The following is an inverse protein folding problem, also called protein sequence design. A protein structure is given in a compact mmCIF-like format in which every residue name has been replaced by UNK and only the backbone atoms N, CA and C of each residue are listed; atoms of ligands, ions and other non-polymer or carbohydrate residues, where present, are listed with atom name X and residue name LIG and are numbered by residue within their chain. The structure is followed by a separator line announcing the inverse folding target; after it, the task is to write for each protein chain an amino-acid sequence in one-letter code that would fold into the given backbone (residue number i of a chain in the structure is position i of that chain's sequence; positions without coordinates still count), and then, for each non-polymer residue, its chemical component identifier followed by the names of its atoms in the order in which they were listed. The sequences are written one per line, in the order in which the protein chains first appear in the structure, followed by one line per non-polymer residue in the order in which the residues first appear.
data_IF_214233746767
#
_entry.id   IF_214233746767
#
_cell.length_a   1.000
_cell.length_b   1.000
_cell.length_c   1.000
_cell.angle_alpha   90.00
_cell.angle_beta   90.00
_cell.angle_gamma   90.00
#
_symmetry.space_group_name_H-M   'P 1'
#
loop_
_entity.id
_entity.type
_entity.pdbx_description
1 polymer ?
#
# COMPACT_ATOMS: atom_id res chain seq x y z
N UNK A 1 -7.24 5.38 19.06
CA UNK A 1 -7.40 6.03 17.88
C UNK A 1 -7.54 7.68 18.14
N UNK A 2 -6.95 7.91 16.82
CA UNK A 2 -6.71 9.76 17.19
C UNK A 2 -6.87 9.80 15.66
N UNK A 3 -6.84 11.78 15.19
CA UNK A 3 -6.77 12.19 14.15
C UNK A 3 -6.08 13.29 13.99
N UNK A 4 -5.38 13.40 12.69
CA UNK A 4 -4.38 14.41 12.25
C UNK A 4 -4.95 15.15 11.48
N UNK A 5 -4.67 16.40 11.91
CA UNK A 5 -5.34 17.33 10.78
C UNK A 5 -4.22 17.56 9.74
N UNK A 6 -4.62 17.29 8.49
CA UNK A 6 -3.50 18.34 7.10
C UNK A 6 -3.26 19.63 7.06
N UNK A 7 -2.28 19.86 6.60
CA UNK A 7 -2.55 21.20 5.61
C UNK A 7 -3.60 21.23 5.09
N UNK A 8 -3.65 20.16 4.33
CA UNK A 8 -4.88 20.12 2.76
C UNK A 8 -6.15 20.29 3.30
N UNK A 9 -6.73 20.33 4.50
CA UNK A 9 -7.68 20.24 5.50
C UNK A 9 -8.43 18.72 5.80
N UNK A 10 -7.67 17.35 5.29
CA UNK A 10 -8.05 16.58 5.35
C UNK A 10 -8.08 16.42 6.89
N UNK A 11 -8.69 15.41 7.64
CA UNK A 11 -8.35 14.26 8.56
C UNK A 11 -8.31 13.21 8.45
N UNK A 12 -7.04 12.81 9.20
CA UNK A 12 -6.58 11.54 8.95
C UNK A 12 -6.46 10.45 10.61
N UNK A 13 -7.18 9.64 10.32
CA UNK A 13 -7.97 8.58 11.19
C UNK A 13 -6.06 7.49 11.22
N UNK A 14 -5.99 7.54 12.77
CA UNK A 14 -4.71 6.55 12.73
C UNK A 14 -5.02 6.15 14.09
N UNK A 15 -4.32 4.82 14.34
CA UNK A 15 -4.09 4.00 15.02
C UNK A 15 -2.41 4.00 15.19
N UNK A 16 -1.79 4.81 16.69
CA UNK A 16 -0.15 4.04 17.07
C UNK A 16 -0.07 3.53 18.03
N UNK A 17 0.95 2.61 18.29
CA UNK A 17 1.51 1.49 19.24
C UNK A 17 2.63 2.05 19.58
N UNK A 18 2.84 2.54 21.00
CA UNK A 18 4.28 2.93 21.52
C UNK A 18 5.08 1.51 21.48
N UNK A 19 6.62 1.93 21.38
CA UNK A 19 7.59 -0.18 21.18
C UNK A 19 9.02 0.60 20.79
N UNK A 20 9.56 -0.14 20.43
CA UNK A 20 10.88 -0.05 20.45
C UNK A 20 11.17 -0.18 19.27
N UNK A 21 12.70 0.20 18.42
CA UNK A 21 13.05 -0.42 17.08
C UNK A 21 12.69 1.13 16.27
N UNK A 22 12.59 0.68 14.48
CA UNK A 22 11.93 0.91 13.82
C UNK A 22 10.25 0.64 13.59
N UNK A 23 9.46 1.49 13.72
CA UNK A 23 8.17 1.67 13.48
C UNK A 23 7.95 0.92 12.26
N UNK A 24 6.99 0.14 12.62
CA UNK A 24 6.12 -1.02 11.46
C UNK A 24 5.15 0.00 11.18
N UNK A 25 4.34 0.17 9.58
CA UNK A 25 3.89 1.17 9.49
C UNK A 25 2.90 0.16 8.41
N UNK A 26 1.54 -0.53 8.62
CA UNK A 26 1.03 -1.18 7.69
C UNK A 26 -0.12 0.35 6.96
N UNK A 27 0.45 -0.15 5.55
CA UNK A 27 -0.77 0.62 4.45
C UNK A 27 -1.47 0.20 3.82
N UNK A 28 -2.69 0.74 3.99
CA UNK A 28 -4.04 -0.65 3.65
C UNK A 28 -4.34 -0.53 2.01
N UNK A 29 -5.10 -1.66 1.21
CA UNK A 29 -5.56 -1.41 -0.23
C UNK A 29 -6.52 0.22 -0.66
N UNK A 30 -6.41 -0.42 -1.65
CA UNK A 30 -7.81 0.44 -2.19
C UNK A 30 -8.83 0.29 -1.88
N UNK A 31 -10.20 1.48 -0.86
CA UNK A 31 -11.66 1.21 -0.46
C UNK A 31 -11.11 -0.12 0.48
N UNK A 32 -10.21 -0.42 1.14
CA UNK A 32 -10.08 -1.07 2.38
C UNK A 32 -10.02 -0.16 3.41
N UNK A 33 -9.75 -0.23 4.94
CA UNK A 33 -9.58 0.22 5.91
C UNK A 33 -7.88 -0.21 6.72
N UNK A 34 -7.88 0.53 8.09
CA UNK A 34 -6.80 0.37 9.06
C UNK A 34 -7.16 -0.73 9.91
N UNK A 35 -8.81 -1.18 10.10
CA UNK A 35 -9.24 -2.39 10.82
C UNK A 35 -8.98 -3.73 9.95
N UNK A 36 -8.41 -3.66 8.69
CA UNK A 36 -8.60 -4.98 8.02
C UNK A 36 -7.86 -5.83 9.06
N UNK A 37 -7.92 -7.45 8.53
CA UNK A 37 -7.62 -8.77 9.23
C UNK A 37 -5.74 -8.37 8.98
N UNK A 38 -5.00 -8.01 8.19
CA UNK A 38 -3.79 -7.54 8.01
C UNK A 38 -2.70 -6.86 9.21
N UNK A 39 -3.70 -5.59 8.95
CA UNK A 39 -3.11 -4.38 9.75
C UNK A 39 -3.38 -4.96 11.44
N UNK A 40 -4.51 -5.68 11.77
CA UNK A 40 -4.65 -5.85 13.15
C UNK A 40 -3.85 -6.59 13.08
N UNK A 41 -4.08 -7.70 12.99
CA UNK A 41 -2.45 -8.90 13.01
C UNK A 41 -1.50 -8.44 13.68
N UNK A 42 -0.98 -8.04 12.20
CA UNK A 42 0.36 -6.93 12.45
C UNK A 42 0.59 -6.01 13.60
N UNK A 43 -0.43 -5.51 14.20
CA UNK A 43 -0.36 -4.96 15.56
C UNK A 43 -0.41 -5.45 16.59
N UNK A 44 -1.20 -6.58 16.34
CA UNK A 44 -0.89 -7.29 17.70
C UNK A 44 0.30 -8.01 18.03
N UNK A 45 0.87 -8.39 16.60
CA UNK A 45 2.29 -9.03 16.73
C UNK A 45 3.20 -8.22 17.08
N UNK A 46 2.89 -7.03 17.12
CA UNK A 46 4.40 -6.36 16.90
C UNK A 46 3.99 -5.80 18.60
N UNK A 47 2.58 -5.86 18.81
CA UNK A 47 2.17 -5.50 20.77
C UNK A 47 3.27 -6.47 21.22
N UNK A 48 2.93 -7.76 20.75
CA UNK A 48 3.81 -9.31 21.32
C UNK A 48 5.09 -8.91 21.79
N UNK A 49 5.81 -8.53 20.47
CA UNK A 49 7.16 -8.01 20.62
C UNK A 49 7.52 -6.56 20.83
N UNK A 50 6.83 -6.11 21.54
CA UNK A 50 6.87 -4.67 22.04
C UNK A 50 7.60 -4.13 21.33
N UNK A 51 7.29 -3.74 20.06
CA UNK A 51 7.39 -2.99 19.10
C UNK A 51 6.73 -1.97 18.60
N UNK A 52 6.98 -0.64 18.12
CA UNK A 52 6.54 0.83 17.30
C UNK A 52 5.77 0.12 16.40
N UNK A 53 4.47 0.62 16.54
CA UNK A 53 3.63 0.50 14.93
C UNK A 53 2.22 1.05 14.66
N UNK A 54 2.07 1.78 13.73
CA UNK A 54 1.54 2.72 13.27
C UNK A 54 0.25 1.71 12.03
N UNK A 55 -0.97 2.16 12.25
CA UNK A 55 -1.99 2.05 10.76
C UNK A 55 -2.90 3.59 10.67
N UNK A 56 -3.33 3.76 9.65
CA UNK A 56 -3.69 4.93 9.56
C UNK A 56 -4.95 3.93 8.25
N UNK A 57 -6.39 5.38 7.93
CA UNK A 57 -6.90 5.29 7.09
C UNK A 57 -6.67 6.96 5.91
N UNK A 58 -6.24 6.46 4.71
CA UNK A 58 -6.51 7.67 3.61
C UNK A 58 -7.24 8.58 4.07
N UNK A 59 -7.68 9.20 3.39
CA UNK A 59 -8.68 10.10 3.33
C UNK A 59 -9.98 9.84 2.16
N UNK A 60 -10.51 9.49 2.26
CA UNK A 60 -12.22 8.88 1.96
C UNK A 60 -12.24 7.41 2.09
N UNK A 61 -10.89 6.93 2.87
CA UNK A 61 -11.04 5.75 3.38
C UNK A 61 -11.66 5.52 4.98
N UNK A 62 -12.69 4.31 5.24
CA UNK A 62 -12.53 4.01 6.75
C UNK A 62 -12.95 5.33 7.12
N UNK A 63 -12.27 5.56 8.81
CA UNK A 63 -12.63 6.71 9.31
C UNK A 63 -11.94 8.08 9.12
N UNK A 64 -11.10 8.09 7.65
CA UNK A 64 -10.56 9.79 7.57
C UNK A 64 -11.94 10.62 7.28
N UNK A 65 -11.41 11.31 7.06
CA UNK A 65 -12.57 12.39 6.21
C UNK A 65 -12.42 12.65 4.92
N UNK A 66 -13.27 12.91 3.91
CA UNK A 66 -13.93 12.81 2.75
C UNK A 66 -14.36 12.27 2.24
N UNK A 67 -15.13 11.91 0.78
CA UNK A 67 -15.40 10.49 -0.19
C UNK A 67 -14.07 10.10 -0.88
N UNK A 68 -14.53 8.49 -1.11
CA UNK A 68 -13.67 7.62 -1.92
C UNK A 68 -13.45 8.47 -3.04
N UNK A 69 -14.39 9.39 -3.61
CA UNK A 69 -14.36 9.56 -5.10
C UNK A 69 -13.94 10.99 -5.34
N UNK A 70 -13.21 11.84 -4.32
CA UNK A 70 -12.85 12.93 -4.06
C UNK A 70 -11.05 12.39 -4.17
N UNK A 71 -10.68 11.42 -3.69
CA UNK A 71 -9.11 11.19 -3.78
C UNK A 71 -9.05 10.28 -5.30
N UNK A 72 -7.31 10.57 -5.35
CA UNK A 72 -6.53 9.52 -6.20
C UNK A 72 -5.46 9.45 -5.29
N UNK A 73 -4.63 8.82 -6.10
CA UNK A 73 -3.17 8.26 -5.59
C UNK A 73 -1.83 9.45 -5.15
N UNK A 74 -2.15 10.43 -5.79
CA UNK A 74 -1.47 11.70 -5.06
C UNK A 74 -1.72 11.97 -3.46
N UNK A 75 -3.09 12.52 -3.67
CA UNK A 75 -3.69 12.39 -2.56
C UNK A 75 -3.45 11.73 -1.32
N UNK A 76 -3.26 10.28 -1.33
CA UNK A 76 -3.19 9.28 -1.02
C UNK A 76 -1.68 8.92 -0.37
N UNK A 77 -0.67 9.68 -1.12
CA UNK A 77 0.64 9.66 -1.31
C UNK A 77 0.54 10.85 -0.65
N UNK A 78 0.02 12.04 -0.15
CA UNK A 78 0.15 13.01 0.50
C UNK A 78 -0.07 12.61 1.57
N UNK A 79 -1.14 12.35 1.70
CA UNK A 79 -1.53 11.63 3.39
C UNK A 79 -0.95 10.73 3.86
N UNK A 80 -0.22 9.82 3.50
CA UNK A 80 0.84 8.74 3.88
C UNK A 80 2.19 9.94 4.51
N UNK A 81 2.48 11.01 3.30
CA UNK A 81 3.59 11.62 4.28
C UNK A 81 3.38 12.49 5.11
N UNK A 82 2.26 12.81 5.29
CA UNK A 82 1.49 13.82 6.21
C UNK A 82 1.20 13.24 7.66
N UNK A 83 1.01 11.46 7.37
CA UNK A 83 1.32 10.68 8.67
C UNK A 83 2.22 10.41 9.34
N UNK A 84 2.81 10.11 8.22
CA UNK A 84 4.46 9.31 8.70
C UNK A 84 5.69 10.32 9.23
N UNK A 85 5.61 11.41 8.69
CA UNK A 85 6.32 12.95 9.07
C UNK A 85 5.82 13.19 10.35
N UNK A 86 4.38 13.75 10.40
CA UNK A 86 4.03 14.49 11.83
C UNK A 86 4.13 13.25 13.19
N UNK A 87 3.33 11.97 12.62
CA UNK A 87 3.14 10.45 13.78
C UNK A 87 4.16 9.75 13.88
N UNK A 88 5.67 10.03 13.49
CA UNK A 88 7.03 9.04 13.66
C UNK A 88 8.16 9.73 13.63
N UNK A 89 8.60 9.15 14.23
CA UNK A 89 10.01 9.56 14.46
C UNK A 89 10.70 8.50 13.73
N UNK A 90 11.97 8.59 13.53
CA UNK A 90 13.24 7.76 13.10
C UNK A 90 12.85 6.89 12.04
N UNK A 91 13.81 5.61 12.01
CA UNK A 91 13.59 4.51 11.03
C UNK A 91 12.21 3.73 10.71
N UNK A 92 11.39 3.49 9.87
CA UNK A 92 10.35 3.19 9.16
C UNK A 92 10.92 1.60 8.44
N UNK A 93 9.44 0.39 8.95
CA UNK A 93 9.02 -0.24 8.15
C UNK A 93 8.10 -0.80 7.24
N UNK A 94 7.90 -0.41 6.49
CA UNK A 94 6.58 -0.13 5.47
C UNK A 94 5.97 -1.58 5.34
N UNK A 95 4.71 -1.86 5.54
CA UNK A 95 3.67 -2.88 4.97
C UNK A 95 2.50 -2.57 4.00
N UNK A 96 2.98 -2.57 2.78
CA UNK A 96 1.60 -2.34 1.66
C UNK A 96 1.47 -3.41 1.03
N UNK A 97 -0.05 -3.17 1.20
CA UNK A 97 -0.68 -3.78 0.50
C UNK A 97 -1.93 -3.78 -0.16
N UNK A 98 -1.76 -4.36 -1.51
CA UNK A 98 -2.15 -3.88 -2.62
C UNK A 98 -2.03 -2.37 -3.27
N UNK A 99 -2.63 -1.39 -3.18
CA UNK A 99 -2.18 -0.43 -3.79
C UNK A 99 -1.42 0.81 -2.26
N UNK A 100 -1.85 -0.09 -0.73
CA UNK A 100 -1.03 0.16 -0.08
C UNK A 100 0.46 0.23 -0.38
N UNK A 101 1.17 -1.39 -1.11
CA UNK A 101 2.26 -1.04 -1.89
C UNK A 101 2.48 0.11 -2.43
N UNK A 102 1.94 0.30 -3.36
CA UNK A 102 2.46 1.45 -4.59
C UNK A 102 3.18 2.48 -3.29
N UNK A 103 1.86 3.05 -2.57
CA UNK A 103 1.81 3.77 -1.90
C UNK A 103 3.02 3.87 -0.98
N UNK A 104 3.94 2.88 -0.55
CA UNK A 104 4.90 2.52 -0.23
C UNK A 104 6.37 2.87 -0.69
N UNK A 105 6.46 2.24 -2.14
CA UNK A 105 7.10 3.05 -3.38
C UNK A 105 6.97 4.03 -2.93
N UNK A 106 5.99 5.05 -3.17
CA UNK A 106 6.13 6.28 -3.67
C UNK A 106 6.62 6.85 -2.51
N UNK A 107 6.55 6.42 -1.40
CA UNK A 107 6.74 7.67 -0.15
C UNK A 107 8.57 7.04 0.18
N UNK A 108 8.78 5.38 -0.10
CA UNK A 108 10.22 5.10 0.18
C UNK A 108 11.28 5.81 -1.18
N UNK A 109 10.54 6.00 -2.43
CA UNK A 109 11.25 6.83 -3.10
C UNK A 109 11.72 8.29 -3.13
N UNK A 110 10.84 8.92 -2.50
CA UNK A 110 10.75 9.98 -1.86
C UNK A 110 11.81 11.01 -0.64
N UNK A 111 11.48 9.60 0.58
CA UNK A 111 12.11 9.59 1.43
C UNK A 111 13.20 8.21 1.68
N UNK A 112 14.15 7.70 1.38
CA UNK A 112 14.55 6.21 1.16
C UNK A 112 15.69 6.36 2.68
N UNK A 113 15.88 7.83 3.26
CA UNK A 113 16.76 7.69 4.50
C UNK A 113 15.89 7.41 5.59
N UNK A 114 14.74 7.22 5.42
CA UNK A 114 13.84 7.23 6.62
C UNK A 114 13.45 5.52 6.29
N UNK A 115 13.69 4.80 5.59
CA UNK A 115 12.73 3.39 5.50
C UNK A 115 14.18 2.70 6.20
N UNK A 116 14.25 1.43 6.73
CA UNK A 116 14.70 0.62 7.44
C UNK A 116 14.23 -0.39 6.49
N UNK A 117 13.40 -0.84 5.64
CA UNK A 117 12.74 -1.72 5.07
C UNK A 117 11.42 -1.69 4.66
N UNK A 118 11.50 -2.87 3.61
CA UNK A 118 10.11 -2.84 2.98
C UNK A 118 9.55 -4.03 2.64
N UNK A 119 8.32 -4.50 3.14
CA UNK A 119 7.42 -5.81 2.83
C UNK A 119 6.37 -5.02 1.70
N UNK A 120 5.93 -5.86 0.64
CA UNK A 120 4.74 -5.41 -0.18
C UNK A 120 3.86 -6.89 -0.15
N UNK A 121 3.09 -6.48 -0.23
CA UNK A 121 1.59 -7.91 -0.21
C UNK A 121 0.60 -7.97 -1.27
N UNK A 122 0.89 -8.70 -2.46
CA UNK A 122 -0.16 -8.24 -4.15
C UNK A 122 -0.01 -6.75 -4.40
N UNK A 123 1.50 -6.16 -3.97
CA UNK A 123 1.56 -4.85 -4.66
C UNK A 123 0.88 -4.60 -5.67
N UNK A 124 0.37 -3.29 -6.10
CA UNK A 124 -0.34 -2.93 -7.30
C UNK A 124 0.22 -1.63 -7.85
N UNK A 125 1.10 -1.48 -7.83
CA UNK A 125 2.04 -0.21 -8.60
C UNK A 125 1.30 0.17 -9.74
N UNK A 126 1.19 1.12 -10.36
CA UNK A 126 0.61 1.82 -11.61
C UNK A 126 -0.48 1.19 -12.13
N UNK A 127 -1.31 0.24 -11.15
CA UNK A 127 -2.22 -0.32 -11.67
C UNK A 127 -3.40 0.61 -12.13
N UNK A 128 -3.47 2.09 -12.13
CA UNK A 128 -4.42 3.19 -12.57
C UNK A 128 -4.60 2.99 -13.79
N UNK A 129 -2.96 2.88 -14.56
CA UNK A 129 -2.59 2.72 -16.08
C UNK A 129 -2.52 1.40 -16.23
N UNK A 130 -1.63 0.73 -15.94
CA UNK A 130 -1.45 -0.66 -16.49
C UNK A 130 -2.13 -2.02 -16.48
N UNK A 131 -3.89 -1.81 -15.28
CA UNK A 131 -4.33 -2.53 -14.76
C UNK A 131 -6.16 -2.06 -15.66
N UNK A 132 -6.41 -0.90 -14.91
CA UNK A 132 -7.93 -0.38 -14.96
C UNK A 132 -8.19 0.47 -16.63
N UNK A 133 -7.21 1.19 -16.50
CA UNK A 133 -7.20 1.98 -18.23
C UNK A 133 -7.14 1.14 -19.16
N UNK A 134 -5.66 0.14 -19.22
CA UNK A 134 -5.76 -0.75 -20.04
C UNK A 134 -6.94 -1.83 -20.12
N UNK A 135 -7.61 -1.98 -19.11
CA UNK A 135 -8.54 -3.37 -19.29
C UNK A 135 -9.50 -2.41 -19.55
N UNK A 136 -9.99 -1.20 -19.50
CA UNK A 136 -11.32 -0.71 -20.27
C UNK A 136 -11.61 -1.13 -21.77
N UNK A 137 -13.04 -1.06 -21.79
CA UNK A 137 -13.28 -1.19 -23.12
C UNK A 137 -13.46 0.06 -23.69
N UNK A 138 -13.77 0.52 -24.80
CA UNK A 138 -14.03 1.57 -25.77
C UNK A 138 -15.19 2.64 -24.94
N UNK A 139 -16.29 1.52 -24.73
CA UNK A 139 -17.32 2.28 -24.22
C UNK A 139 -17.02 2.97 -22.91
N UNK A 140 -16.67 2.00 -22.20
CA UNK A 140 -15.67 2.59 -20.77
C UNK A 140 -15.07 3.92 -20.84
N UNK A 141 -14.09 4.00 -21.85
CA UNK A 141 -13.16 5.40 -22.19
C UNK A 141 -13.79 6.29 -22.45
N UNK A 142 -15.45 6.17 -23.19
CA UNK A 142 -15.92 7.00 -23.47
C UNK A 142 -17.26 7.48 -22.26
N UNK A 143 -17.60 6.73 -21.93
CA UNK A 143 -17.98 7.22 -20.45
C UNK A 143 -16.97 7.42 -19.57
N UNK A 144 -16.10 7.42 -19.24
CA UNK A 144 -14.83 8.11 -18.52
C UNK A 144 -14.72 9.95 -19.22
N UNK A 145 -14.92 9.49 -20.59
CA UNK A 145 -14.52 11.02 -20.61
C UNK A 145 -15.72 12.00 -20.57
N UNK A 146 -17.07 11.77 -20.97
CA UNK A 146 -18.33 11.60 -21.07
C UNK A 146 -18.71 12.63 -19.39
N UNK A 147 -18.75 11.51 -18.65
CA UNK A 147 -19.21 11.37 -17.30
C UNK A 147 -18.33 11.43 -15.96
N UNK A 148 -17.19 11.80 -16.43
CA UNK A 148 -15.81 11.57 -15.26
C UNK A 148 -15.47 10.82 -14.79
N UNK A 149 -16.57 9.55 -15.14
CA UNK A 149 -16.47 7.80 -13.89
C UNK A 149 -17.05 6.98 -14.67
N UNK A 150 -16.59 6.08 -14.13
CA UNK A 150 -16.96 4.17 -14.64
C UNK A 150 -17.01 3.48 -13.31
N UNK A 151 -18.02 2.96 -13.06
CA UNK A 151 -18.22 1.59 -12.22
C UNK A 151 -17.85 0.32 -12.74
N UNK A 152 -16.86 0.01 -11.68
CA UNK A 152 -16.48 -1.46 -12.14
C UNK A 152 -17.19 -2.56 -11.30
N UNK A 153 -17.79 -3.74 -11.49
CA UNK A 153 -18.27 -4.34 -10.51
C UNK A 153 -16.76 -4.55 -9.25
N UNK A 154 -17.74 -4.89 -8.18
CA UNK A 154 -16.68 -5.62 -7.37
C UNK A 154 -17.15 -6.78 -6.44
N UNK A 155 -16.34 -7.78 -6.14
CA UNK A 155 -16.47 -8.98 -5.15
C UNK A 155 -16.75 -8.48 -3.88
N UNK A 156 -16.28 -7.20 -3.58
CA UNK A 156 -16.37 -6.92 -1.87
C UNK A 156 -17.77 -5.75 -1.80
N UNK A 157 -18.32 -5.93 -2.45
CA UNK A 157 -19.99 -5.17 -2.41
C UNK A 157 -20.41 -4.53 -3.34
N UNK A 158 -20.65 -2.92 -3.06
CA UNK A 158 -21.15 -1.65 -4.42
C UNK A 158 -19.65 -1.65 -5.00
N UNK A 159 -20.02 -1.59 -6.34
CA UNK A 159 -18.85 -1.12 -7.38
C UNK A 159 -18.51 0.27 -6.98
N UNK A 160 -16.81 -0.31 -7.54
CA UNK A 160 -15.89 0.64 -7.49
C UNK A 160 -16.36 2.01 -8.29
N UNK A 161 -16.61 2.80 -8.27
CA UNK A 161 -16.23 4.08 -8.52
C UNK A 161 -15.09 4.68 -9.06
N UNK A 162 -14.88 4.80 -10.04
CA UNK A 162 -13.64 4.77 -10.95
C UNK A 162 -13.66 6.35 -11.56
N UNK A 163 -12.81 7.65 -10.86
CA UNK A 163 -13.11 8.81 -11.43
C UNK A 163 -11.78 9.19 -12.29
N UNK A 164 -12.13 9.84 -13.06
CA UNK A 164 -10.97 10.50 -14.37
C UNK A 164 -9.91 11.05 -13.62
N UNK A 165 -10.03 11.55 -12.31
CA UNK A 165 -9.29 11.96 -12.08
C UNK A 165 -8.27 11.31 -10.82
N UNK A 166 -9.19 10.23 -10.85
CA UNK A 166 -7.58 9.23 -10.26
C UNK A 166 -6.95 8.45 -11.48
N UNK A 167 -7.10 8.34 -12.47
CA UNK A 167 -6.51 7.92 -13.79
C UNK A 167 -5.61 8.76 -14.40
N UNK A 168 -5.78 10.19 -14.52
CA UNK A 168 -4.78 11.20 -14.59
C UNK A 168 -4.41 11.21 -13.99
N UNK A 169 -4.39 11.71 -12.32
CA UNK A 169 -3.27 11.80 -11.41
C UNK A 169 -2.09 10.52 -10.99
N UNK A 170 -2.99 9.12 -11.50
CA UNK A 170 -2.13 7.79 -11.11
C UNK A 170 -0.90 7.78 -12.56
N UNK A 171 -1.56 8.62 -13.38
CA UNK A 171 -0.49 8.72 -14.57
C UNK A 171 0.88 9.59 -14.17
N UNK A 172 0.92 10.59 -13.26
CA UNK A 172 1.76 11.19 -12.83
C UNK A 172 2.50 10.45 -11.62
N UNK A 173 2.36 9.43 -10.83
CA UNK A 173 2.35 9.03 -9.92
C UNK A 173 3.44 7.54 -9.90
N UNK A 174 3.23 7.02 -11.17
CA UNK A 174 4.02 5.95 -11.92
C UNK A 174 5.31 5.77 -11.03
N UNK A 175 5.51 4.43 -10.74
CA UNK A 175 6.66 3.96 -10.03
C UNK A 175 7.65 3.14 -11.15
N UNK A 176 7.09 2.63 -11.88
CA UNK A 176 7.48 1.43 -13.10
C UNK A 176 7.95 2.15 -14.60
N UNK A 177 8.08 3.16 -14.63
CA UNK A 177 8.70 4.02 -15.93
C UNK A 177 9.91 4.44 -15.47
N UNK A 178 10.49 4.72 -14.36
CA UNK A 178 11.88 5.40 -13.89
C UNK A 178 12.15 4.75 -13.04
N UNK A 179 13.46 4.42 -12.44
CA UNK A 179 14.32 3.92 -11.65
C UNK A 179 14.16 4.04 -10.67
N UNK A 180 13.56 2.88 -9.87
CA UNK A 180 13.70 1.92 -8.67
C UNK A 180 14.21 2.07 -7.43
N UNK A 181 14.86 2.90 -7.03
CA UNK A 181 16.21 2.52 -6.16
C UNK A 181 15.90 1.95 -4.36
N UNK A 182 16.13 0.85 -4.33
CA UNK A 182 15.17 0.76 -2.72
C UNK A 182 16.57 0.50 -1.86
N UNK A 183 17.28 1.13 -1.30
CA UNK A 183 18.60 0.99 -0.88
C UNK A 183 18.80 0.02 0.48
N UNK A 184 17.45 -0.58 0.93
CA UNK A 184 17.15 -1.09 1.60
C UNK A 184 16.59 -3.02 1.74
N UNK A 185 16.58 -3.42 3.06
CA UNK A 185 15.54 -4.84 2.41
C UNK A 185 14.62 -5.03 2.31
N UNK A 186 14.57 -6.03 1.11
CA UNK A 186 13.06 -5.84 0.67
C UNK A 186 11.92 -7.05 0.35
N UNK A 187 11.01 -7.63 0.78
CA UNK A 187 10.08 -8.50 0.19
C UNK A 187 8.83 -8.31 -0.20
N UNK A 188 8.34 -9.10 -1.01
CA UNK A 188 7.37 -8.98 -1.81
C UNK A 188 6.70 -10.14 -1.89
N UNK A 189 5.81 -10.15 -1.48
CA UNK A 189 5.04 -11.35 -1.55
C UNK A 189 3.91 -11.45 -2.20
N UNK A 190 3.62 -12.35 -3.01
CA UNK A 190 2.33 -12.51 -4.16
C UNK A 190 1.77 -14.17 -4.13
N UNK A 191 0.45 -14.10 -4.20
CA UNK A 191 -0.72 -15.60 -4.25
C UNK A 191 -0.37 -15.49 -6.02
N UNK A 192 -0.51 -17.02 -5.95
CA UNK A 192 -0.58 -17.17 -7.78
C UNK A 192 -1.53 -17.87 -7.56
N UNK A 193 -3.16 -17.30 -7.06
CA UNK A 193 -4.36 -17.23 -7.38
C UNK A 193 -5.02 -16.36 -6.98
N UNK A 194 -4.44 -14.61 -7.03
CA UNK A 194 -4.35 -13.55 -7.12
C UNK A 194 -5.02 -13.00 -8.58
N UNK A 195 -6.19 -13.34 -8.31
CA UNK A 195 -7.84 -12.77 -9.56
C UNK A 195 -7.48 -10.81 -8.96
N UNK A 196 -7.16 -10.31 -8.64
CA UNK A 196 -7.30 -8.70 -8.48
C UNK A 196 -5.32 -8.17 -9.20
N UNK A 197 -4.57 -8.93 -9.44
CA UNK A 197 -3.24 -8.48 -9.20
C UNK A 197 -2.90 -9.58 -10.00
N UNK A 198 -2.38 -9.79 -11.02
CA UNK A 198 -1.44 -10.61 -11.99
C UNK A 198 -0.39 -10.81 -11.21
N UNK A 199 0.08 -12.21 -11.29
CA UNK A 199 1.48 -12.34 -10.36
C UNK A 199 2.71 -11.90 -11.12
N UNK A 200 2.52 -11.66 -12.48
CA UNK A 200 3.41 -10.78 -13.54
C UNK A 200 3.32 -9.59 -13.25
N UNK A 201 2.92 -8.70 -12.29
CA UNK A 201 2.87 -7.52 -11.42
C UNK A 201 4.33 -7.81 -10.85
N UNK A 202 4.28 -8.63 -9.74
CA UNK A 202 5.40 -9.07 -8.48
C UNK A 202 6.64 -9.24 -9.28
N UNK A 203 6.89 -10.15 -10.41
CA UNK A 203 7.67 -10.26 -11.19
C UNK A 203 8.10 -9.24 -11.97
N UNK A 204 7.55 -8.17 -12.63
CA UNK A 204 8.02 -6.72 -13.09
C UNK A 204 8.65 -6.12 -12.48
N UNK A 205 7.56 -6.07 -10.99
CA UNK A 205 8.43 -5.35 -10.01
C UNK A 205 9.78 -5.57 -9.44
N UNK A 206 10.17 -6.74 -9.39
CA UNK A 206 11.00 -7.67 -9.07
C UNK A 206 12.47 -7.00 -9.88
N UNK A 207 11.63 -7.28 -11.39
CA UNK A 207 12.51 -7.20 -12.51
C UNK A 207 13.40 -5.34 -12.56
N UNK A 208 13.06 -4.67 -12.08
CA UNK A 208 12.44 -3.42 -12.49
C UNK A 208 13.27 -2.32 -11.11
N UNK A 209 12.80 -2.60 -10.00
CA UNK A 209 13.54 -2.39 -9.15
C UNK A 209 15.10 -2.73 -8.67
N UNK A 210 15.59 -1.89 -8.20
CA UNK A 210 17.25 -1.89 -7.71
C UNK A 210 17.51 -1.77 -6.39
N UNK A 211 18.06 -2.72 -5.45
CA UNK A 211 18.27 -2.79 -4.36
C UNK A 211 19.43 -3.84 -4.14
N UNK A 212 20.06 -3.90 -2.61
CA UNK A 212 20.87 -5.05 -2.58
C UNK A 212 20.28 -6.14 -1.59
N UNK A 213 19.24 -6.20 -0.85
CA UNK A 213 18.78 -7.40 -1.05
C UNK A 213 17.04 -7.26 -0.82
N UNK A 214 16.72 -8.01 -1.89
CA UNK A 214 15.31 -7.90 -2.73
C UNK A 214 14.71 -9.49 -2.91
N UNK A 215 13.79 -9.76 -2.41
CA UNK A 215 12.80 -11.02 -2.35
C UNK A 215 11.86 -11.34 -2.93
N UNK A 216 11.70 -12.11 -3.79
CA UNK A 216 9.89 -12.50 -4.14
C UNK A 216 9.58 -13.99 -3.74
N UNK A 217 8.43 -13.93 -2.62
CA UNK A 217 7.94 -15.12 -2.14
C UNK A 217 6.29 -15.42 -3.11
N UNK A 218 6.14 -16.15 -4.24
CA UNK A 218 5.62 -17.05 -4.41
C UNK A 218 4.17 -18.34 -3.58
N UNK A 219 3.30 -17.58 -3.00
CA UNK A 219 2.54 -18.49 -2.30
C UNK A 219 1.17 -19.06 -3.56
N UNK A 220 1.44 -20.55 -3.54
CA UNK A 220 0.72 -21.66 -4.30
C UNK A 220 -0.36 -21.20 -3.77
N UNK A 221 -1.68 -21.14 -4.75
CA UNK A 221 -2.62 -21.09 -4.16
C UNK A 221 -3.51 -19.72 -3.29
N UNK A 222 -2.53 -18.93 -3.18
CA UNK A 222 -2.78 -17.62 -1.92
C UNK A 222 -3.91 -16.44 -2.95
N UNK A 223 -4.74 -16.06 -2.80
CA UNK A 223 -5.59 -15.07 -2.91
C UNK A 223 -5.03 -13.90 -2.75
N UNK A 224 -5.55 -12.80 -3.20
CA UNK A 224 -5.06 -11.16 -3.35
C UNK A 224 -5.41 -10.87 -1.53
N UNK A 225 -5.88 -11.46 -0.74
CA UNK A 225 -6.70 -10.78 0.50
C UNK A 225 -5.02 -11.37 1.60
N UNK A 226 -4.38 -12.44 0.96
CA UNK A 226 -3.66 -13.08 1.65
C UNK A 226 -3.40 -12.78 3.04
N UNK A 227 -4.88 -13.53 3.96
CA UNK A 227 -4.66 -13.53 4.99
C UNK A 227 -5.49 -14.69 5.58
N UNK A 228 -4.74 -16.06 5.38
CA UNK A 228 -4.89 -17.06 5.82
C UNK A 228 -4.26 -17.08 6.71
N UNK A 229 -4.27 -18.14 7.74
CA UNK A 229 -2.89 -17.95 8.76
C UNK A 229 -1.71 -18.59 8.16
N UNK A 230 -1.70 -19.17 7.08
CA UNK A 230 0.03 -19.27 6.66
C UNK A 230 0.57 -17.95 5.99
N UNK A 231 -0.43 -17.11 5.63
CA UNK A 231 -0.02 -15.72 5.05
C UNK A 231 0.41 -15.00 5.79
N UNK A 232 -0.72 -14.61 7.17
CA UNK A 232 -0.23 -14.30 8.11
C UNK A 232 1.04 -14.24 8.96
N UNK A 233 1.02 -15.14 8.93
CA UNK A 233 2.65 -16.04 9.63
C UNK A 233 3.88 -15.85 8.23
N UNK A 234 3.54 -15.54 7.45
CA UNK A 234 4.66 -15.46 6.51
C UNK A 234 4.56 -13.86 6.70
N UNK A 235 3.78 -12.72 6.63
CA UNK A 235 3.91 -11.83 6.47
C UNK A 235 5.15 -11.33 8.05
N UNK A 236 4.50 -11.83 8.92
CA UNK A 236 5.24 -11.33 10.45
C UNK A 236 6.87 -11.54 9.54
N UNK A 237 7.19 -13.08 9.44
CA UNK A 237 8.71 -13.90 9.23
C UNK A 237 9.03 -12.77 8.11
N UNK A 238 8.59 -12.22 7.46
CA UNK A 238 8.86 -11.28 6.22
C UNK A 238 9.89 -10.20 6.64
N UNK A 239 8.59 -9.67 7.84
CA UNK A 239 8.62 -8.15 8.84
C UNK A 239 9.88 -8.37 9.99
N UNK A 240 9.80 -9.48 10.18
CA UNK A 240 10.82 -9.71 10.90
C UNK A 240 12.33 -9.92 10.67
N UNK A 241 12.90 -10.61 9.38
CA UNK A 241 13.74 -10.59 8.49
C UNK A 241 13.91 -9.48 7.94
N UNK A 242 13.26 -8.46 7.73
CA UNK A 242 13.51 -6.94 7.17
C UNK A 242 13.76 -6.02 8.38
N UNK A 243 13.57 -6.04 9.89
CA UNK A 243 14.03 -5.99 10.81
C UNK A 243 15.36 -6.23 11.24
N UNK A 244 15.50 -7.59 11.44
CA UNK A 244 16.98 -7.81 11.33
C UNK A 244 17.91 -7.68 10.65
N UNK A 245 17.72 -7.33 9.19
CA UNK A 245 18.72 -7.21 8.20
C UNK A 245 19.11 -5.40 8.68
N UNK A 246 18.01 -4.65 8.96
CA UNK A 246 18.51 -3.29 8.80
C UNK A 246 18.93 -3.10 10.56
N UNK A 247 19.18 -3.74 11.21
CA UNK A 247 19.91 -4.20 12.78
C UNK A 247 21.23 -4.23 12.03
N UNK A 248 21.54 -4.66 11.42
CA UNK A 248 22.88 -5.79 10.72
C UNK A 248 23.84 -4.89 10.12
#
# INVERSE_FOLDING_TARGET
MAVLQTPQNRQLAYNKTEGEGPTVVFLSGLKSDMEGTKAIHLEDWAKSQGRAFLRFDYSGHGQSSGAFTDGCIGDWAEDTAEVLDTVTDGPLVLVGSSMGGWQSLLYARSHPQRIAGLVTIAAAPDFTEDSMWAGFTEAQKAQMDSEGQVALPSDYGEPYIITKRMIEDGRNQLVLRSPLDLPFPVRFLQGTSDADVDMSVALKLLDHANGPDMRLTLVDGADHRFSDDACLALIEQSVQQVLDRAAA
#
